data_IF_290903973359
#
_entry.id   IF_290903973359
#
_cell.length_a   1.000
_cell.length_b   1.000
_cell.length_c   1.000
_cell.angle_alpha   90.00
_cell.angle_beta   90.00
_cell.angle_gamma   90.00
#
_symmetry.space_group_name_H-M   'P 1'
#
loop_
_entity.id
_entity.type
_entity.pdbx_description
1 polymer ?
#
# COMPACT_ATOMS: atom_id res chain seq x y z
N UNK A 1 0.67 -13.03 25.87
CA UNK A 1 1.19 -12.48 24.45
C UNK A 1 1.94 -11.51 25.48
N UNK A 2 2.95 -11.53 24.59
CA UNK A 2 3.42 -9.78 24.28
C UNK A 2 3.13 -8.80 23.74
N UNK A 3 3.34 -7.67 23.95
CA UNK A 3 3.00 -6.64 22.53
C UNK A 3 3.98 -7.09 21.36
N UNK A 4 4.79 -7.61 21.42
CA UNK A 4 6.05 -8.13 20.59
C UNK A 4 5.57 -8.77 19.90
N UNK A 5 4.62 -10.13 20.33
CA UNK A 5 4.13 -11.23 19.95
C UNK A 5 2.66 -11.14 19.32
N UNK A 6 1.86 -10.05 19.70
CA UNK A 6 0.81 -9.21 19.29
C UNK A 6 0.77 -8.75 17.55
N UNK A 7 1.89 -7.82 17.66
CA UNK A 7 2.22 -6.94 16.77
C UNK A 7 2.82 -8.33 15.54
N UNK A 8 3.91 -8.60 15.96
CA UNK A 8 3.95 -10.07 14.97
C UNK A 8 2.96 -11.04 14.16
N UNK A 9 1.86 -10.75 15.17
CA UNK A 9 0.80 -11.78 14.87
C UNK A 9 -0.10 -10.56 13.59
N UNK A 10 -0.15 -9.45 14.11
CA UNK A 10 -0.76 -8.20 12.94
C UNK A 10 -0.21 -8.46 11.79
N UNK A 11 1.42 -8.18 11.55
CA UNK A 11 2.03 -8.40 11.00
C UNK A 11 1.84 -9.78 10.06
N UNK A 12 2.10 -10.78 10.93
CA UNK A 12 1.94 -11.68 10.13
C UNK A 12 0.29 -12.03 9.63
N UNK A 13 -0.89 -11.62 10.42
CA UNK A 13 -2.25 -11.94 10.04
C UNK A 13 -1.95 -11.28 8.22
N UNK A 14 -1.67 -10.05 8.40
CA UNK A 14 -1.58 -9.08 7.21
C UNK A 14 -0.19 -9.29 6.06
N UNK A 15 0.48 -10.57 6.50
CA UNK A 15 1.59 -11.00 6.32
C UNK A 15 1.37 -12.34 5.21
N UNK A 16 0.43 -13.35 6.27
CA UNK A 16 -0.06 -14.71 5.92
C UNK A 16 -0.75 -14.78 5.19
N UNK A 17 -1.73 -13.77 4.46
CA UNK A 17 -2.54 -13.23 3.59
C UNK A 17 -2.08 -13.10 2.30
N UNK A 18 -0.69 -12.58 1.65
CA UNK A 18 0.00 -12.18 0.71
C UNK A 18 1.05 -11.59 0.41
N UNK A 19 1.64 -11.45 1.76
CA UNK A 19 2.66 -10.12 2.13
C UNK A 19 3.94 -11.56 2.76
N UNK A 20 3.48 -12.92 3.20
CA UNK A 20 4.78 -14.05 3.29
C UNK A 20 5.02 -13.76 2.04
N UNK A 21 4.31 -14.11 0.97
CA UNK A 21 5.04 -14.09 -0.42
C UNK A 21 6.23 -12.84 -0.43
N UNK A 22 5.83 -11.41 -0.24
CA UNK A 22 6.79 -10.43 -0.04
C UNK A 22 8.27 -10.71 0.86
N UNK A 23 8.09 -11.33 1.76
CA UNK A 23 9.53 -11.24 2.47
C UNK A 23 10.28 -12.69 2.12
N UNK A 24 9.81 -13.35 1.69
CA UNK A 24 10.61 -14.54 0.87
C UNK A 24 10.96 -14.68 -0.35
N UNK A 25 10.52 -13.89 -0.85
CA UNK A 25 10.95 -13.40 -2.50
C UNK A 25 12.09 -12.19 -2.68
N UNK A 26 12.02 -11.56 -1.45
CA UNK A 26 12.54 -10.25 -2.24
C UNK A 26 13.69 -10.72 -1.92
N UNK A 27 14.65 -11.42 -0.70
CA UNK A 27 16.01 -11.90 -0.44
C UNK A 27 16.25 -12.93 -2.09
N UNK A 28 15.41 -13.19 -2.88
CA UNK A 28 15.72 -13.98 -4.23
C UNK A 28 15.33 -13.41 -5.48
N UNK A 29 15.09 -12.22 -5.63
CA UNK A 29 14.62 -11.39 -6.78
C UNK A 29 16.06 -11.08 -7.36
N UNK A 30 16.54 -11.47 -9.00
CA UNK A 30 17.75 -11.42 -8.85
C UNK A 30 17.72 -10.04 -10.03
N UNK A 31 18.80 -9.13 -10.20
CA UNK A 31 18.52 -8.08 -10.50
C UNK A 31 18.10 -7.88 -11.95
N UNK A 32 17.77 -9.05 -12.61
CA UNK A 32 17.21 -9.00 -13.84
C UNK A 32 16.08 -8.49 -14.09
N UNK A 33 15.23 -8.55 -12.88
CA UNK A 33 13.75 -8.42 -12.83
C UNK A 33 13.52 -6.60 -12.80
N UNK A 34 14.81 -6.23 -12.12
CA UNK A 34 14.70 -4.71 -12.57
C UNK A 34 14.49 -4.00 -13.85
N UNK A 35 14.65 -4.64 -15.02
CA UNK A 35 14.43 -4.86 -16.34
C UNK A 35 12.91 -4.79 -16.96
N UNK A 36 12.38 -3.72 -17.49
CA UNK A 36 11.25 -3.23 -17.99
C UNK A 36 10.85 -4.33 -18.75
N UNK A 37 11.34 -5.45 -19.39
CA UNK A 37 10.85 -6.34 -20.37
C UNK A 37 10.84 -7.76 -19.79
N UNK A 38 10.95 -8.38 -18.79
CA UNK A 38 10.89 -9.59 -18.41
C UNK A 38 9.55 -10.44 -17.86
N UNK A 39 8.53 -9.63 -18.39
CA UNK A 39 7.33 -10.52 -17.87
C UNK A 39 7.38 -11.25 -18.64
N UNK A 40 7.60 -12.75 -18.00
CA UNK A 40 7.73 -14.35 -18.65
C UNK A 40 6.40 -14.76 -18.01
N UNK A 41 5.39 -15.21 -18.42
CA UNK A 41 4.24 -15.93 -18.29
C UNK A 41 4.11 -17.73 -17.80
N UNK A 42 4.51 -17.93 -17.05
CA UNK A 42 4.91 -19.23 -16.82
C UNK A 42 3.42 -19.81 -16.87
N UNK A 43 3.15 -21.32 -17.79
CA UNK A 43 1.74 -21.41 -17.49
C UNK A 43 1.64 -22.34 -17.06
N UNK A 44 2.23 -23.34 -16.18
CA UNK A 44 2.44 -24.62 -15.19
C UNK A 44 3.03 -24.06 -13.27
N UNK A 45 1.73 -24.87 -13.52
CA UNK A 45 1.47 -25.02 -11.74
C UNK A 45 1.35 -23.98 -10.71
N UNK A 46 0.43 -24.13 -9.63
CA UNK A 46 -0.58 -23.06 -9.14
C UNK A 46 0.58 -22.72 -7.77
N UNK A 47 1.71 -22.31 -7.92
CA UNK A 47 2.91 -21.79 -6.71
C UNK A 47 2.80 -19.96 -6.60
N UNK A 48 2.78 -19.36 -5.74
CA UNK A 48 3.37 -18.00 -5.19
C UNK A 48 4.36 -17.93 -6.55
N UNK A 49 4.53 -17.69 -7.10
CA UNK A 49 5.71 -17.45 -7.97
C UNK A 49 6.22 -16.60 -7.98
N UNK A 50 6.26 -14.97 -7.74
CA UNK A 50 6.78 -13.85 -7.00
C UNK A 50 5.83 -12.86 -7.49
N UNK A 51 6.21 -11.98 -6.54
CA UNK A 51 6.23 -10.60 -6.49
C UNK A 51 6.77 -9.61 -7.38
N UNK A 52 6.57 -8.68 -7.87
CA UNK A 52 7.08 -7.97 -9.26
C UNK A 52 6.76 -7.10 -8.91
N UNK A 53 7.97 -5.69 -9.16
CA UNK A 53 7.28 -4.16 -9.57
C UNK A 53 7.59 -4.46 -11.20
N UNK A 54 6.24 -3.55 -11.62
CA UNK A 54 6.06 -3.68 -12.90
C UNK A 54 6.55 -1.92 -13.30
N UNK A 55 8.08 -1.95 -13.78
CA UNK A 55 8.91 -0.42 -13.56
C UNK A 55 7.92 0.53 -14.52
N UNK A 56 7.29 -0.27 -15.95
CA UNK A 56 6.84 0.61 -16.50
C UNK A 56 5.45 1.24 -16.60
N UNK A 57 5.32 0.64 -15.51
CA UNK A 57 3.75 1.04 -14.81
C UNK A 57 3.46 1.48 -13.30
N UNK A 58 4.63 0.86 -12.36
CA UNK A 58 4.84 1.24 -11.18
C UNK A 58 4.16 0.34 -10.15
N UNK A 59 3.53 -1.03 -10.65
CA UNK A 59 2.41 -1.57 -9.88
C UNK A 59 3.27 -2.67 -9.51
N UNK A 60 2.84 -3.07 -8.43
CA UNK A 60 3.25 -4.58 -7.89
C UNK A 60 2.15 -5.37 -8.21
N UNK A 61 2.82 -6.22 -8.93
CA UNK A 61 2.33 -7.85 -9.45
C UNK A 61 2.40 -8.38 -8.68
N UNK A 62 1.87 -9.61 -8.18
CA UNK A 62 1.97 -11.46 -7.55
C UNK A 62 1.10 -12.03 -8.07
N UNK A 63 1.69 -13.18 -8.34
CA UNK A 63 1.07 -14.26 -8.72
C UNK A 63 0.10 -15.24 -7.26
N UNK A 64 -0.91 -15.01 -6.79
CA UNK A 64 -1.11 -16.20 -5.85
C UNK A 64 -1.44 -17.66 -6.32
N UNK A 65 -0.90 -18.85 -5.72
CA UNK A 65 -1.09 -19.86 -6.42
C UNK A 65 -3.32 -20.24 -6.01
N UNK A 66 -3.58 -20.12 -7.48
CA UNK A 66 -5.01 -20.87 -7.57
C UNK A 66 -5.86 -20.41 -6.29
N UNK A 67 -5.77 -19.30 -6.02
CA UNK A 67 -7.30 -18.32 -5.75
C UNK A 67 -8.05 -18.86 -6.78
N UNK A 68 -8.49 -20.09 -6.91
CA UNK A 68 -9.78 -20.24 -8.10
C UNK A 68 -10.81 -19.36 -7.48
N UNK A 69 -11.65 -19.54 -8.79
CA UNK A 69 -13.27 -19.09 -7.98
C UNK A 69 -13.78 -19.58 -6.82
N UNK A 70 -13.51 -20.68 -6.32
CA UNK A 70 -13.97 -21.83 -5.34
C UNK A 70 -13.49 -21.73 -4.20
N UNK A 71 -12.81 -20.90 -3.89
CA UNK A 71 -12.01 -20.10 -2.43
C UNK A 71 -13.05 -19.18 -2.17
N UNK A 72 -13.22 -17.98 -3.40
CA UNK A 72 -14.21 -16.82 -2.42
C UNK A 72 -15.11 -17.16 -2.79
N UNK A 73 -16.10 -18.53 -2.78
CA UNK A 73 -17.40 -18.67 -2.60
C UNK A 73 -17.27 -18.67 -1.00
N UNK A 74 -16.83 -19.35 -0.54
CA UNK A 74 -16.18 -19.29 1.00
C UNK A 74 -16.05 -18.15 1.87
N UNK A 75 -15.87 -17.09 1.01
CA UNK A 75 -15.45 -16.41 1.58
C UNK A 75 -16.70 -15.47 2.47
N UNK A 76 -16.52 -14.82 3.72
CA UNK A 76 -17.68 -14.18 4.58
C UNK A 76 -18.36 -13.08 3.68
N UNK A 77 -19.51 -13.19 3.11
CA UNK A 77 -20.03 -12.20 2.44
C UNK A 77 -21.26 -11.42 3.60
N UNK A 78 -21.27 -10.15 3.30
CA UNK A 78 -22.09 -9.02 3.74
C UNK A 78 -23.13 -8.09 2.48
N UNK A 79 -23.96 -8.50 2.61
CA UNK A 79 -25.16 -7.84 1.99
C UNK A 79 -24.67 -5.90 2.27
N UNK A 80 -25.05 -4.80 1.05
CA UNK A 80 -24.46 -3.73 0.64
C UNK A 80 -25.38 -3.42 0.12
N UNK A 81 -25.87 -1.93 0.93
CA UNK A 81 -26.34 -0.63 0.94
C UNK A 81 -26.10 0.20 0.70
N UNK A 82 -25.97 1.24 -0.50
CA UNK A 82 -25.18 2.38 -1.31
C UNK A 82 -26.76 3.70 -1.24
N UNK A 83 -26.44 4.79 -0.38
CA UNK A 83 -27.36 5.39 -0.12
C UNK A 83 -28.92 4.71 0.35
N UNK A 84 -29.18 3.87 0.64
CA UNK A 84 -30.07 3.30 0.82
C UNK A 84 -30.95 2.17 -0.21
N UNK A 85 -30.11 2.18 -1.13
CA UNK A 85 -30.38 1.23 -2.20
C UNK A 85 -29.49 0.13 -2.12
N UNK A 86 -29.88 -1.07 -2.04
CA UNK A 86 -29.34 -2.27 -1.97
C UNK A 86 -28.58 -2.76 -3.53
N UNK A 87 -27.36 -3.40 -2.93
CA UNK A 87 -26.47 -3.60 -4.08
C UNK A 87 -27.03 -5.56 -4.39
N UNK A 88 -27.31 -5.67 -6.07
CA UNK A 88 -27.32 -7.20 -6.41
C UNK A 88 -26.58 -8.28 -5.45
N UNK A 89 -25.14 -7.58 -5.73
CA UNK A 89 -23.77 -8.31 -5.05
C UNK A 89 -23.77 -7.85 -3.94
N UNK A 90 -23.22 -9.20 -3.19
CA UNK A 90 -22.47 -8.90 -1.71
C UNK A 90 -21.18 -8.20 -1.74
N UNK A 91 -20.71 -7.85 -0.75
CA UNK A 91 -19.50 -7.87 -0.24
C UNK A 91 -18.64 -9.02 0.04
N UNK A 92 -17.38 -9.03 0.23
CA UNK A 92 -16.71 -10.32 0.48
C UNK A 92 -15.85 -9.43 1.75
N UNK A 93 -15.34 -10.49 2.51
CA UNK A 93 -14.08 -10.01 3.06
C UNK A 93 -13.25 -10.91 3.36
N UNK A 94 -11.74 -10.35 2.95
CA UNK A 94 -11.20 -11.32 3.03
C UNK A 94 -9.72 -10.66 3.75
N UNK A 95 -9.23 -11.60 4.51
CA UNK A 95 -8.00 -11.53 5.29
C UNK A 95 -8.07 -9.78 6.04
N UNK A 96 -9.22 -9.47 7.23
CA UNK A 96 -9.84 -8.59 7.47
C UNK A 96 -10.05 -7.33 6.38
N UNK A 97 -10.11 -7.21 5.11
CA UNK A 97 -10.30 -6.51 4.21
C UNK A 97 -11.55 -6.54 3.44
N UNK A 98 -12.49 -5.42 3.59
CA UNK A 98 -13.76 -5.37 2.98
C UNK A 98 -13.25 -5.52 1.39
N UNK A 99 -14.40 -6.31 0.30
CA UNK A 99 -14.38 -5.83 -0.89
C UNK A 99 -15.45 -5.26 -1.40
N UNK A 100 -15.95 -4.38 -2.02
CA UNK A 100 -16.77 -4.21 -2.70
C UNK A 100 -17.13 -4.77 -4.29
N UNK A 101 -17.95 -5.30 -5.05
CA UNK A 101 -17.96 -5.60 -6.25
C UNK A 101 -18.39 -4.09 -7.00
N UNK A 102 -17.06 -4.30 -7.88
CA UNK A 102 -16.54 -2.62 -8.55
C UNK A 102 -17.78 -1.85 -9.49
N UNK A 103 -18.26 -2.83 -10.21
CA UNK A 103 -19.55 -2.30 -11.42
C UNK A 103 -20.76 -2.29 -10.78
N UNK A 104 -21.10 -2.97 -9.47
CA UNK A 104 -22.34 -2.72 -9.22
C UNK A 104 -22.54 -1.86 -8.17
N UNK A 105 -21.05 -1.22 -7.41
CA UNK A 105 -20.91 -0.10 -6.79
C UNK A 105 -20.90 0.84 -7.82
N UNK A 106 -19.71 1.13 -8.60
CA UNK A 106 -19.99 2.48 -9.28
C UNK A 106 -20.75 2.06 -10.40
N UNK A 107 -22.08 1.82 -10.58
CA UNK A 107 -23.37 2.04 -11.09
C UNK A 107 -24.64 2.29 -9.80
N UNK A 108 -24.46 2.00 -9.08
CA UNK A 108 -25.28 2.84 -7.60
C UNK A 108 -24.80 4.19 -7.19
N UNK A 109 -23.43 5.05 -8.03
CA UNK A 109 -23.02 5.88 -7.73
C UNK A 109 -23.48 7.33 -8.80
N UNK A 110 -24.15 6.49 -9.81
CA UNK A 110 -24.07 7.15 -11.37
C UNK A 110 -23.39 6.92 -12.18
N UNK A 111 -23.12 7.76 -13.23
CA UNK A 111 -22.83 7.37 -14.79
C UNK A 111 -21.45 6.79 -14.52
N UNK A 112 -21.20 5.78 -14.65
CA UNK A 112 -19.80 4.79 -14.32
C UNK A 112 -19.63 3.66 -15.97
N UNK A 113 -18.28 3.73 -16.27
CA UNK A 113 -17.87 3.21 -17.27
C UNK A 113 -17.16 1.77 -16.60
N UNK A 114 -17.14 0.70 -16.41
CA UNK A 114 -15.94 -0.17 -16.44
C UNK A 114 -15.77 -0.91 -17.07
N UNK A 115 -14.58 -1.03 -17.52
CA UNK A 115 -13.99 -2.29 -18.03
C UNK A 115 -12.80 -2.77 -17.79
N UNK A 116 -12.62 -3.85 -18.49
CA UNK A 116 -11.69 -4.91 -18.00
C UNK A 116 -10.46 -5.48 -18.85
N UNK A 117 -9.44 -5.43 -19.37
CA UNK A 117 -8.35 -5.65 -20.20
C UNK A 117 -7.69 -6.67 -19.68
N UNK A 118 -7.78 -8.35 -20.46
CA UNK A 118 -7.53 -9.42 -20.62
C UNK A 118 -5.68 -9.61 -20.07
N UNK A 119 -5.70 -8.51 -21.25
CA UNK A 119 -3.74 -8.92 -21.64
C UNK A 119 -3.47 -8.18 -20.21
N UNK A 120 -3.48 -7.14 -20.01
CA UNK A 120 -3.02 -6.49 -18.56
C UNK A 120 -3.15 -6.60 -17.44
N UNK A 121 -4.77 -7.65 -17.36
CA UNK A 121 -5.23 -7.96 -16.37
C UNK A 121 -5.44 -6.90 -15.25
N UNK A 122 -6.35 -5.78 -16.07
CA UNK A 122 -6.54 -4.05 -15.45
C UNK A 122 -7.74 -3.87 -15.79
N UNK A 123 -8.05 -3.91 -14.26
CA UNK A 123 -9.97 -3.12 -14.25
C UNK A 123 -9.90 -1.43 -14.68
N UNK A 124 -10.33 -1.11 -15.01
CA UNK A 124 -10.71 0.69 -15.32
C UNK A 124 -12.24 0.84 -14.87
N UNK A 125 -12.18 1.84 -14.16
CA UNK A 125 -13.35 2.43 -13.47
C UNK A 125 -13.38 4.27 -13.88
N UNK A 126 -14.35 4.45 -15.05
CA UNK A 126 -14.10 6.28 -15.80
C UNK A 126 -15.41 6.46 -15.02
N UNK A 127 -15.55 7.60 -13.97
CA UNK A 127 -16.47 8.19 -13.67
C UNK A 127 -16.31 10.26 -14.06
N UNK A 128 -17.44 10.80 -14.02
CA UNK A 128 -17.21 12.27 -14.07
C UNK A 128 -16.01 12.69 -13.26
N UNK A 129 -15.03 12.88 -13.59
CA UNK A 129 -13.97 13.34 -12.67
C UNK A 129 -12.72 12.33 -12.31
N UNK A 130 -13.41 11.24 -12.50
CA UNK A 130 -12.30 10.04 -11.81
C UNK A 130 -12.23 8.85 -12.81
N UNK A 131 -10.80 8.62 -12.95
CA UNK A 131 -10.30 7.23 -13.40
C UNK A 131 -9.44 6.63 -12.76
N UNK A 132 -9.77 5.69 -12.36
CA UNK A 132 -9.39 4.82 -11.28
C UNK A 132 -8.89 3.04 -12.33
N UNK A 133 -7.86 2.85 -11.95
CA UNK A 133 -7.58 1.41 -12.15
C UNK A 133 -6.98 0.49 -11.42
N UNK A 134 -6.87 -0.49 -11.43
CA UNK A 134 -6.46 -1.85 -10.39
C UNK A 134 -6.29 -2.95 -11.67
N UNK A 135 -4.84 -3.06 -11.18
CA UNK A 135 -4.61 -4.63 -11.55
C UNK A 135 -4.40 -5.62 -10.65
N UNK A 136 -5.13 -6.53 -11.42
CA UNK A 136 -5.18 -8.14 -10.66
C UNK A 136 -3.83 -8.74 -9.98
N UNK A 137 -4.11 -8.77 -8.42
CA UNK A 137 -2.96 -9.62 -7.86
C UNK A 137 -2.12 -8.48 -7.44
N UNK A 138 -2.47 -7.13 -7.88
CA UNK A 138 -1.40 -5.52 -7.31
C UNK A 138 -1.97 -5.15 -6.31
N UNK A 139 -1.01 -4.22 -5.47
CA UNK A 139 -1.46 -4.04 -3.68
C UNK A 139 -1.88 -2.04 -4.20
N UNK A 140 -1.68 -1.96 -5.24
CA UNK A 140 -2.03 -0.39 -5.52
C UNK A 140 -2.86 -0.18 -6.41
N UNK A 141 -3.51 0.48 -6.07
CA UNK A 141 -5.02 0.74 -6.54
C UNK A 141 -4.91 2.53 -7.40
N UNK A 142 -4.80 2.96 -8.61
CA UNK A 142 -4.55 4.61 -8.76
C UNK A 142 -6.09 5.07 -9.04
N UNK A 143 -5.88 5.88 -8.50
CA UNK A 143 -7.36 6.97 -8.24
C UNK A 143 -6.44 8.29 -8.90
N UNK A 144 -7.19 9.13 -10.09
CA UNK A 144 -6.76 9.73 -10.47
C UNK A 144 -4.96 10.09 -10.24
N UNK A 145 -3.95 9.10 -10.74
CA UNK A 145 -3.05 9.34 -10.64
C UNK A 145 -2.48 9.02 -9.18
N UNK A 146 -3.12 8.68 -8.13
CA UNK A 146 -2.61 8.68 -6.93
C UNK A 146 -2.71 7.33 -6.38
N UNK A 147 -1.89 6.43 -5.65
CA UNK A 147 -1.65 5.76 -5.53
C UNK A 147 -2.21 5.06 -3.95
N UNK A 148 -3.47 4.68 -4.33
CA UNK A 148 -4.14 4.26 -2.77
C UNK A 148 -3.54 2.50 -2.54
N UNK A 149 -2.98 2.39 -1.42
CA UNK A 149 -2.37 0.92 -1.05
C UNK A 149 -3.16 0.10 -0.07
N UNK A 150 -3.16 -1.44 -0.38
CA UNK A 150 -3.46 -2.01 0.08
C UNK A 150 -2.78 -2.87 0.72
N UNK A 151 -3.19 -3.59 2.20
CA UNK A 151 -2.53 -4.87 2.27
C UNK A 151 -2.39 -6.38 1.95
N UNK A 152 -3.79 -5.85 0.99
CA UNK A 152 -4.88 -7.39 0.72
C UNK A 152 -4.98 -7.05 -0.98
N UNK A 153 -4.61 -7.87 -2.24
CA UNK A 153 -4.73 -8.04 -3.16
C UNK A 153 -5.79 -6.64 -3.71
N UNK A 154 -5.55 -5.92 -5.00
CA UNK A 154 -6.58 -4.76 -5.09
C UNK A 154 -7.42 -5.46 -6.11
N UNK A 155 -7.48 -6.48 -6.70
CA UNK A 155 -8.77 -7.21 -7.24
C UNK A 155 -8.81 -8.50 -6.95
N UNK A 156 -10.14 -9.19 -6.48
CA UNK A 156 -10.26 -10.19 -6.28
C UNK A 156 -11.54 -10.80 -7.42
N UNK A 157 -11.27 -11.61 -8.08
CA UNK A 157 -11.60 -12.44 -9.42
C UNK A 157 -12.64 -13.59 -8.91
N UNK A 158 -14.42 -13.06 -8.95
CA UNK A 158 -15.25 -13.93 -8.55
C UNK A 158 -16.20 -14.05 -9.77
N UNK A 159 -16.60 -15.37 -10.33
CA UNK A 159 -17.66 -15.60 -11.46
C UNK A 159 -17.90 -14.29 -12.31
N UNK A 160 -16.74 -14.28 -12.57
CA UNK A 160 -16.63 -12.71 -13.87
C UNK A 160 -16.47 -11.68 -13.02
N UNK A 161 -17.04 -11.11 -11.92
CA UNK A 161 -16.97 -10.22 -11.42
C UNK A 161 -15.51 -9.49 -10.57
N UNK A 162 -15.18 -8.38 -10.10
CA UNK A 162 -14.33 -7.76 -9.94
C UNK A 162 -14.56 -7.09 -8.53
N UNK A 163 -13.93 -7.28 -8.07
CA UNK A 163 -13.96 -7.17 -6.77
C UNK A 163 -12.72 -6.12 -5.88
N UNK A 164 -13.24 -4.70 -5.16
CA UNK A 164 -11.82 -3.84 -5.24
C UNK A 164 -11.83 -3.64 -3.73
N UNK A 165 -10.91 -3.43 -2.47
CA UNK A 165 -10.92 -3.09 -1.51
C UNK A 165 -12.19 -2.08 -1.71
N UNK A 166 -12.69 -1.61 -0.36
CA UNK A 166 -13.77 -0.88 -0.02
C UNK A 166 -13.19 0.44 0.30
N UNK A 167 -11.76 0.47 0.55
CA UNK A 167 -10.98 1.90 1.29
C UNK A 167 -10.39 2.17 -0.19
N UNK A 168 -10.08 1.81 -1.07
CA UNK A 168 -10.02 2.66 -2.47
C UNK A 168 -11.46 2.68 -3.07
N UNK A 169 -12.28 2.06 -3.10
CA UNK A 169 -13.32 2.63 -3.55
C UNK A 169 -13.64 3.91 -2.88
N UNK A 170 -13.97 4.02 -1.49
CA UNK A 170 -14.31 4.80 -0.96
C UNK A 170 -14.04 6.32 -0.95
N UNK A 171 -12.20 6.46 -0.68
CA UNK A 171 -11.62 7.35 -1.05
C UNK A 171 -11.41 7.97 -2.49
N UNK A 172 -11.46 7.04 -3.64
CA UNK A 172 -11.56 7.39 -4.83
C UNK A 172 -13.00 8.39 -4.88
N UNK A 173 -13.87 7.61 -4.61
CA UNK A 173 -15.75 8.50 -4.62
C UNK A 173 -16.41 9.13 -3.78
N UNK A 174 -15.22 9.69 -2.76
CA UNK A 174 -15.64 10.36 -1.83
C UNK A 174 -16.49 9.93 -0.62
N UNK A 175 -17.25 8.58 -0.66
CA UNK A 175 -18.22 7.85 -0.15
C UNK A 175 -17.97 7.20 1.27
N UNK A 176 -18.42 7.36 2.16
CA UNK A 176 -17.59 6.88 3.39
C UNK A 176 -19.04 5.14 4.01
N UNK A 177 -17.97 4.56 4.53
CA UNK A 177 -18.42 3.32 5.03
C UNK A 177 -19.23 3.88 5.90
N UNK A 178 -20.49 4.01 6.64
CA UNK A 178 -21.35 4.70 8.05
C UNK A 178 -21.65 3.38 9.13
N UNK A 179 -22.15 2.11 8.60
CA UNK A 179 -21.79 0.90 9.17
C UNK A 179 -21.46 -0.52 8.75
N UNK A 180 -20.53 -1.11 9.51
CA UNK A 180 -20.09 -2.43 9.12
C UNK A 180 -20.65 -3.75 10.40
N UNK A 181 -21.62 -4.17 9.68
CA UNK A 181 -21.80 -5.48 11.01
C UNK A 181 -21.03 -6.89 10.02
N UNK A 182 -21.31 -7.65 10.71
CA UNK A 182 -21.15 -8.78 10.45
C UNK A 182 -22.13 -9.50 9.22
N UNK A 183 -22.60 -9.25 9.04
CA UNK A 183 -24.04 -9.20 7.65
C UNK A 183 -24.17 -8.48 6.66
N UNK A 184 -23.74 -7.17 7.12
CA UNK A 184 -24.32 -5.95 6.31
C UNK A 184 -23.12 -4.89 6.13
N UNK A 185 -23.03 -4.01 5.12
CA UNK A 185 -22.38 -3.00 4.88
C UNK A 185 -23.37 -1.73 4.34
N UNK A 186 -23.33 -0.74 5.14
CA UNK A 186 -23.83 0.37 4.87
C UNK A 186 -23.32 1.85 3.94
N UNK A 187 -23.03 1.73 3.35
CA UNK A 187 -22.33 3.21 2.58
C UNK A 187 -23.20 4.43 2.30
N UNK A 188 -22.94 5.27 2.71
CA UNK A 188 -23.29 6.87 2.67
C UNK A 188 -22.67 7.85 1.90
N UNK A 189 -23.33 8.89 1.18
CA UNK A 189 -22.18 10.14 0.91
C UNK A 189 -22.79 10.62 -0.61
N UNK A 190 -22.42 11.71 -1.11
CA UNK A 190 -22.60 12.09 -2.51
C UNK A 190 -21.60 11.70 -2.95
N UNK A 191 -21.44 11.20 -4.47
CA UNK A 191 -20.58 10.93 -5.24
C UNK A 191 -19.38 12.58 -5.23
N UNK A 192 -18.37 12.52 -4.72
CA UNK A 192 -17.13 13.48 -5.11
C UNK A 192 -16.03 12.61 -5.53
N UNK A 193 -15.46 13.02 -7.19
CA UNK A 193 -14.22 12.36 -7.03
C UNK A 193 -13.09 12.74 -6.45
N UNK A 194 -11.69 12.13 -6.31
CA UNK A 194 -10.81 12.12 -5.32
C UNK A 194 -9.76 13.00 -6.97
N UNK A 195 -9.28 14.22 -5.81
CA UNK A 195 -8.46 15.15 -6.13
C UNK A 195 -7.49 14.39 -7.00
N UNK A 196 -7.13 15.56 -8.09
CA UNK A 196 -6.15 14.46 -8.80
C UNK A 196 -4.79 15.08 -8.39
N UNK A 197 -3.59 13.75 -8.67
CA UNK A 197 -1.92 14.02 -7.99
C UNK A 197 -1.17 15.34 -8.66
N UNK A 198 -1.72 16.01 -9.32
CA UNK A 198 -1.32 17.03 -9.58
C UNK A 198 -1.42 18.50 -9.24
N UNK A 199 -2.60 18.27 -8.05
CA UNK A 199 -3.41 18.99 -7.55
C UNK A 199 -3.35 19.10 -5.93
N UNK A 200 -3.20 17.39 -6.00
CA UNK A 200 -3.21 17.44 -4.04
C UNK A 200 -1.60 17.20 -3.86
N UNK A 201 -0.78 16.91 -4.46
CA UNK A 201 0.70 16.37 -4.02
C UNK A 201 1.53 17.88 -4.04
N UNK A 202 2.24 18.32 -3.15
CA UNK A 202 3.60 19.12 -3.13
C UNK A 202 4.81 18.84 -3.79
N UNK A 203 5.34 19.32 -4.98
CA UNK A 203 6.80 18.42 -5.48
C UNK A 203 7.44 18.94 -4.39
N UNK A 204 7.96 19.73 -3.87
CA UNK A 204 8.97 19.43 -2.52
C UNK A 204 8.65 18.41 -1.72
N UNK A 205 7.44 18.24 -0.89
CA UNK A 205 7.04 17.00 -0.09
C UNK A 205 7.31 15.52 -1.17
N UNK A 206 6.71 15.29 -2.20
CA UNK A 206 7.14 14.18 -2.93
C UNK A 206 8.68 14.02 -3.12
N UNK A 207 9.71 15.10 -3.42
CA UNK A 207 11.00 15.20 -3.89
C UNK A 207 11.75 14.63 -2.51
N UNK A 208 11.76 15.83 -1.39
CA UNK A 208 12.49 15.27 -0.26
C UNK A 208 12.18 14.06 0.47
N UNK A 209 10.65 13.59 0.62
CA UNK A 209 10.39 12.21 1.20
C UNK A 209 11.15 11.06 0.31
N UNK A 210 11.07 11.30 -1.01
CA UNK A 210 11.62 10.20 -2.01
C UNK A 210 12.51 10.29 -1.75
N UNK A 211 13.29 11.51 -1.52
CA UNK A 211 15.30 11.15 -1.53
C UNK A 211 15.79 10.46 -0.23
N UNK A 212 15.01 10.56 0.91
CA UNK A 212 15.47 10.26 2.10
C UNK A 212 15.19 8.31 2.00
N UNK A 213 13.69 8.36 1.71
CA UNK A 213 13.46 7.16 1.59
C UNK A 213 14.46 6.25 0.78
N UNK A 214 14.88 6.86 -0.56
CA UNK A 214 15.75 5.94 -1.22
C UNK A 214 17.09 5.84 -0.71
N UNK A 215 17.59 6.81 0.10
CA UNK A 215 18.61 6.84 0.71
C UNK A 215 18.96 6.15 1.55
N UNK A 216 17.86 5.67 2.33
CA UNK A 216 17.95 4.86 3.50
C UNK A 216 17.43 3.75 3.23
N UNK A 217 16.59 3.12 2.22
CA UNK A 217 16.12 2.03 2.10
C UNK A 217 15.96 1.47 0.96
N UNK A 218 16.14 2.23 -0.62
CA UNK A 218 16.36 1.54 -1.87
C UNK A 218 16.62 -0.03 -1.92
N UNK A 219 16.90 -0.96 -0.93
CA UNK A 219 17.39 -1.84 -1.16
C UNK A 219 16.03 -3.13 -0.49
N UNK A 220 15.54 -2.06 0.18
CA UNK A 220 14.15 -3.25 0.66
C UNK A 220 12.88 -2.92 -0.03
N UNK A 221 12.48 -3.87 0.39
CA UNK A 221 10.63 -3.78 -0.36
C UNK A 221 10.01 -3.12 -0.35
N UNK A 222 8.51 -2.47 -1.12
CA UNK A 222 7.94 -1.38 -0.93
C UNK A 222 7.46 -0.74 0.44
N UNK A 223 7.40 -2.04 1.01
CA UNK A 223 6.99 -2.26 2.56
C UNK A 223 7.64 -1.50 3.77
N UNK A 224 9.17 -2.01 3.38
CA UNK A 224 9.81 -1.32 3.87
C UNK A 224 10.41 -0.40 3.69
N UNK A 225 10.22 0.24 2.65
CA UNK A 225 10.25 1.71 2.27
C UNK A 225 9.35 2.91 2.90
N UNK A 226 7.64 2.17 2.65
CA UNK A 226 6.98 2.46 2.82
C UNK A 226 7.17 2.93 4.66
N UNK A 227 7.77 1.88 5.20
CA UNK A 227 7.71 2.06 6.56
C UNK A 227 8.53 3.25 7.30
N UNK A 228 10.24 3.16 6.39
CA UNK A 228 10.81 4.38 6.52
C UNK A 228 9.97 5.55 6.17
N UNK A 229 9.14 5.64 5.54
CA UNK A 229 8.85 6.55 5.10
C UNK A 229 7.97 7.34 6.22
N UNK A 230 7.00 6.29 6.52
CA UNK A 230 6.63 6.57 7.72
C UNK A 230 6.88 7.16 8.87
N UNK A 231 7.89 6.63 9.76
CA UNK A 231 8.79 7.55 10.89
C UNK A 231 8.93 8.54 10.03
N UNK A 232 9.30 9.01 9.22
CA UNK A 232 9.32 10.70 8.80
C UNK A 232 8.12 11.54 8.97
N UNK A 233 6.96 10.86 8.43
CA UNK A 233 5.90 11.41 8.57
C UNK A 233 5.32 11.46 9.98
N UNK A 234 5.59 10.21 10.48
CA UNK A 234 5.25 10.29 12.04
C UNK A 234 5.88 11.43 12.99
N UNK A 235 7.26 11.71 12.65
CA UNK A 235 8.16 12.55 13.28
C UNK A 235 7.41 14.20 13.17
N UNK A 236 6.91 14.81 11.68
CA UNK A 236 6.15 15.93 11.09
C UNK A 236 5.15 15.86 12.12
N UNK A 237 4.41 14.48 12.60
CA UNK A 237 3.22 14.84 12.64
C UNK A 237 3.32 14.95 14.87
N UNK A 238 4.37 14.82 15.07
CA UNK A 238 5.37 14.74 16.47
C UNK A 238 5.36 16.22 17.32
N UNK A 239 5.78 16.83 17.87
CA UNK A 239 5.46 18.12 18.92
C UNK A 239 6.58 18.52 19.27
N UNK A 240 7.78 17.05 18.87
CA UNK A 240 9.40 16.68 19.34
C UNK A 240 10.07 17.59 18.24
N UNK A 241 9.34 16.95 16.92
CA UNK A 241 10.30 17.61 15.63
C UNK A 241 9.60 18.39 15.05
N UNK A 242 10.28 18.94 13.97
CA UNK A 242 9.82 20.04 12.95
C UNK A 242 8.57 19.69 12.08
N UNK A 243 7.80 20.80 12.09
CA UNK A 243 6.55 19.90 11.21
C UNK A 243 6.63 20.27 10.06
N UNK A 244 7.83 19.89 9.10
CA UNK A 244 7.22 19.94 7.67
C UNK A 244 8.63 18.71 7.19
N UNK A 245 8.55 17.86 6.21
CA UNK A 245 9.08 17.05 5.68
C UNK A 245 11.10 17.47 5.68
N UNK A 246 10.73 18.72 4.85
CA UNK A 246 12.36 19.01 4.52
C UNK A 246 13.42 19.18 6.36
N UNK A 247 12.32 19.86 7.26
CA UNK A 247 12.92 20.18 8.39
C UNK A 247 12.95 18.74 9.03
N UNK A 248 11.86 17.82 9.34
CA UNK A 248 12.57 16.71 9.99
C UNK A 248 13.99 16.38 9.30
N UNK A 249 14.08 15.56 8.29
CA UNK A 249 15.39 15.62 7.03
C UNK A 249 16.81 15.66 7.79
N UNK A 250 16.45 17.32 8.10
CA UNK A 250 17.92 18.43 7.80
C UNK A 250 17.93 19.02 9.71
N UNK A 251 17.10 18.35 10.47
CA UNK A 251 16.83 18.54 11.60
C UNK A 251 18.48 18.24 12.64
N UNK A 252 18.81 19.31 13.09
CA UNK A 252 20.28 19.43 13.76
C UNK A 252 20.50 19.42 15.49
N UNK A 253 19.45 19.39 15.94
CA UNK A 253 18.87 20.01 17.18
C UNK A 253 19.83 19.09 18.11
N UNK A 254 19.72 17.90 17.74
CA UNK A 254 19.99 16.84 18.34
C UNK A 254 21.55 16.11 17.55
N UNK A 255 21.88 17.03 16.54
CA UNK A 255 23.30 16.23 16.09
C UNK A 255 22.37 16.04 14.29
N UNK A 256 23.13 15.16 13.37
CA UNK A 256 22.79 15.29 11.84
C UNK A 256 21.66 13.65 12.33
N UNK A 257 20.64 13.81 11.89
CA UNK A 257 19.53 12.12 12.49
C UNK A 257 19.91 11.43 11.39
N UNK A 258 20.16 11.66 10.11
CA UNK A 258 20.40 10.61 8.70
C UNK A 258 21.41 11.46 8.13
N UNK A 259 22.46 9.37 7.82
CA UNK A 259 23.74 9.46 7.31
C UNK A 259 23.65 10.06 6.23
N UNK A 260 22.60 9.98 5.08
CA UNK A 260 22.66 10.34 3.93
C UNK A 260 23.19 11.77 3.65
N UNK A 261 22.65 12.39 4.47
CA UNK A 261 23.16 14.09 5.03
C UNK A 261 24.74 14.35 4.76
N UNK A 262 25.73 13.29 5.50
CA UNK A 262 26.58 13.39 5.68
C UNK A 262 27.55 13.32 5.12
N UNK A 263 27.34 12.05 3.74
CA UNK A 263 27.88 11.39 2.66
C UNK A 263 27.32 11.96 1.14
N UNK A 264 26.39 12.73 1.01
CA UNK A 264 25.96 13.46 0.33
C UNK A 264 24.70 12.91 -0.62
N UNK A 265 24.60 11.15 -0.12
CA UNK A 265 23.72 10.24 -0.79
C UNK A 265 22.13 10.98 -0.84
N UNK A 266 21.84 11.85 -0.03
CA UNK A 266 20.44 12.27 0.09
C UNK A 266 20.07 13.27 -1.30
N UNK A 267 21.07 13.40 -2.10
CA UNK A 267 21.12 14.30 -3.33
C UNK A 267 21.04 13.65 -4.89
N UNK A 268 21.20 12.03 -4.57
CA UNK A 268 21.12 11.15 -5.37
C UNK A 268 19.88 11.50 -6.00
N UNK A 269 19.22 10.67 -7.16
CA UNK A 269 18.15 10.18 -7.62
C UNK A 269 17.49 9.23 -7.12
N UNK A 270 16.18 9.51 -6.49
CA UNK A 270 15.42 8.71 -6.09
C UNK A 270 14.88 7.38 -7.19
N UNK A 271 14.55 5.85 -6.41
CA UNK A 271 14.37 4.88 -7.02
C UNK A 271 12.63 5.22 -7.72
N UNK A 272 12.13 4.84 -8.98
CA UNK A 272 10.55 4.53 -8.79
C UNK A 272 10.12 4.25 -7.26
N UNK A 273 10.60 3.24 -6.84
CA UNK A 273 10.14 2.75 -5.84
C UNK A 273 9.68 3.30 -4.73
N UNK A 274 11.39 4.28 -4.45
CA UNK A 274 11.29 5.34 -3.21
C UNK A 274 9.80 6.61 -3.47
N UNK A 275 9.85 7.24 -5.07
CA UNK A 275 8.77 8.01 -5.23
C UNK A 275 7.06 7.34 -5.15
N UNK A 276 6.78 6.20 -5.23
CA UNK A 276 5.81 5.27 -5.27
C UNK A 276 5.63 5.24 -3.55
N UNK A 277 6.25 4.68 -2.33
CA UNK A 277 6.77 4.83 -1.20
C UNK A 277 6.47 5.98 -0.69
N UNK A 278 6.90 7.07 -0.99
CA UNK A 278 6.68 8.82 -0.88
C UNK A 278 5.57 8.80 -1.09
N UNK A 279 5.14 8.26 -2.19
CA UNK A 279 3.18 8.77 -2.69
C UNK A 279 2.41 8.23 -1.54
N UNK A 280 2.64 7.05 -1.42
CA UNK A 280 1.95 6.04 -0.42
C UNK A 280 2.02 6.64 1.14
N UNK A 281 3.04 6.91 1.55
CA UNK A 281 2.60 7.61 3.24
C UNK A 281 2.21 9.12 2.82
N UNK A 282 2.22 10.22 1.66
CA UNK A 282 1.58 11.14 1.92
C UNK A 282 -0.24 11.27 1.59
N UNK A 283 -0.24 9.78 1.05
CA UNK A 283 -1.90 9.31 0.95
C UNK A 283 -2.14 9.27 2.89
N UNK A 284 -1.61 8.97 3.51
CA UNK A 284 -1.70 8.61 4.88
C UNK A 284 -1.99 7.24 5.31
N UNK A 285 -1.31 6.40 4.19
CA UNK A 285 -0.52 5.10 4.63
C UNK A 285 -0.08 5.08 5.91
N UNK A 286 -0.06 4.19 7.02
CA UNK A 286 0.60 4.07 8.20
C UNK A 286 0.82 2.48 8.38
N UNK A 287 2.02 2.37 8.69
CA UNK A 287 2.51 0.46 8.70
C UNK A 287 3.30 0.66 9.73
N UNK A 288 3.65 2.02 10.47
CA UNK A 288 4.47 1.88 11.43
C UNK A 288 3.78 2.68 12.87
N UNK A 289 3.01 2.52 12.95
CA UNK A 289 1.77 3.28 14.06
C UNK A 289 2.65 4.43 14.14
N UNK A 290 3.30 4.76 15.75
CA UNK A 290 3.67 6.10 16.06
C UNK A 290 5.84 5.84 16.21
N UNK A 291 5.94 4.92 15.63
CA UNK A 291 7.44 4.85 15.50
C UNK A 291 8.39 5.50 15.15
N UNK A 292 9.16 5.99 15.59
CA UNK A 292 10.17 7.40 15.38
C UNK A 292 10.98 7.48 15.35
N UNK A 293 11.77 6.06 15.52
CA UNK A 293 13.20 5.41 14.94
C UNK A 293 12.70 4.24 14.43
N UNK A 294 14.01 3.95 13.60
CA UNK A 294 14.50 2.73 13.06
C UNK A 294 15.98 3.00 12.99
N UNK A 295 16.85 1.45 12.71
CA UNK A 295 17.84 0.80 12.02
C UNK A 295 17.95 -0.09 11.94
N UNK A 296 18.89 -0.52 10.92
CA UNK A 296 19.04 -1.92 10.31
C UNK A 296 20.22 -2.43 11.36
N UNK A 297 19.78 -3.18 12.05
CA UNK A 297 20.56 -4.01 13.54
C UNK A 297 21.72 -4.43 12.43
N UNK A 298 21.79 -5.00 11.32
CA UNK A 298 22.97 -5.65 10.45
C UNK A 298 24.43 -4.65 10.48
N UNK A 299 23.30 -3.19 9.74
CA UNK A 299 24.54 -2.08 9.75
C UNK A 299 24.96 -1.30 10.57
N UNK A 300 24.12 -1.02 11.97
CA UNK A 300 24.56 -0.25 13.19
C UNK A 300 25.47 -0.15 13.81
N UNK A 301 26.38 0.73 13.51
CA UNK A 301 27.29 0.72 14.43
C UNK A 301 27.06 1.30 16.10
N UNK A 302 26.28 1.73 16.20
CA UNK A 302 25.74 2.36 17.80
C UNK A 302 23.95 1.16 18.06
N UNK A 303 24.20 1.26 19.22
CA UNK A 303 22.79 0.57 20.10
C UNK A 303 22.42 1.19 20.91
N UNK A 304 22.40 2.92 21.03
CA UNK A 304 21.81 3.47 21.67
C UNK A 304 20.52 3.23 21.42
N UNK A 305 19.87 3.92 20.13
CA UNK A 305 18.59 3.15 19.95
C UNK A 305 17.62 2.09 20.67
N UNK A 306 18.35 1.38 20.42
CA UNK A 306 18.02 -0.39 21.12
C UNK A 306 18.03 -0.57 22.38
N UNK A 307 18.91 0.68 23.26
CA UNK A 307 19.09 0.32 25.06
C UNK A 307 18.20 1.76 25.11
N UNK A 308 17.81 2.65 24.75
CA UNK A 308 17.05 4.01 24.79
C UNK A 308 15.79 3.94 24.56
N UNK A 309 14.88 2.79 23.58
CA UNK A 309 13.93 3.44 23.12
C UNK A 309 13.14 2.12 23.39
N UNK A 310 11.69 2.05 23.13
CA UNK A 310 11.04 0.60 23.11
C UNK A 310 10.64 0.10 21.86
N UNK A 311 10.87 -0.62 21.80
CA UNK A 311 11.22 -1.89 20.37
C UNK A 311 9.88 -2.03 19.95
N UNK A 312 9.01 -1.83 18.91
CA UNK A 312 7.92 -1.78 18.09
C UNK A 312 7.62 -2.77 17.53
N UNK A 313 8.57 -3.16 16.49
CA UNK A 313 8.61 -4.22 15.21
C UNK A 313 9.75 -4.31 14.38
N UNK A 314 9.77 -5.29 13.59
CA UNK A 314 10.56 -5.50 12.80
C UNK A 314 10.09 -5.51 11.00
N UNK A 315 10.37 -5.02 9.78
CA UNK A 315 10.39 -4.68 8.56
C UNK A 315 11.46 -4.60 7.81
N UNK A 316 11.42 -5.84 6.97
CA UNK A 316 12.35 -6.22 6.18
C UNK A 316 13.87 -6.29 6.89
N UNK A 317 15.07 -5.60 6.37
CA UNK A 317 15.88 -5.05 7.22
C UNK A 317 16.05 -4.41 8.40
N UNK A 318 14.40 -3.79 8.88
CA UNK A 318 15.22 -2.33 10.17
C UNK A 318 13.93 -2.98 10.97
N UNK A 319 14.48 -2.46 12.12
CA UNK A 319 13.97 -2.77 13.17
C UNK A 319 13.20 -0.89 13.74
N UNK A 320 12.11 -1.35 14.03
CA UNK A 320 11.24 0.04 14.42
C UNK A 320 10.84 0.00 15.58
N UNK A 321 11.40 1.42 16.11
CA UNK A 321 11.25 1.87 18.13
C UNK A 321 10.01 3.22 18.07
N UNK A 322 9.69 3.55 19.30
CA UNK A 322 9.05 4.31 19.63
C UNK A 322 9.81 5.16 20.23
#
# INVERSE_FOLDING_TARGET
>A
MTKKQKNEIKLRSAVDAGVLALSLSVSAIPSAFYSANNYTRSSTSPQIKSQYLNLETGKIEYTLPGITSRYLWNLPQKSITVNGVALSEPAIVMNDTLYLPLRAFANSLGNATVTYDKSTRTATLSMPGLYLTATDCGFVTYANDRPLFSFSPNILMSNGKMYIPASALTKATGVTIETSTDTKVTIKGTYKALTPASKFYREDEVYWLSKIISAESKGESLIGQIAVGDVIMNRVGSPLYPNTIWGVIFDRKYGVQFSPILDGSIYNDPTYISILAAKICLEGTSLTDNAQYFLNPRAAESNWIVKSREYAYSIGGHDFYL
#
